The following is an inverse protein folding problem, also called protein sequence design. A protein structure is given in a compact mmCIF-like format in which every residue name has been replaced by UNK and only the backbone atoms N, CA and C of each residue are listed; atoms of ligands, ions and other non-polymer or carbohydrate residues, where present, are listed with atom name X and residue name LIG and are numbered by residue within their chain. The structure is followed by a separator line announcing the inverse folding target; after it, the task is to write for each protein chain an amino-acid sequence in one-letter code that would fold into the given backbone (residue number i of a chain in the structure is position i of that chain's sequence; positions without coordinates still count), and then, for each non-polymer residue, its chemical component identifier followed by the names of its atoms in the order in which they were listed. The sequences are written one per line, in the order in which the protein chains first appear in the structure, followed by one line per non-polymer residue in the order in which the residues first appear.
data_IF_174216670212
#
_entry.id   IF_174216670212
#
_cell.length_a   1.000
_cell.length_b   1.000
_cell.length_c   1.000
_cell.angle_alpha   90.00
_cell.angle_beta   90.00
_cell.angle_gamma   90.00
#
_symmetry.space_group_name_H-M   'P 1'
#
loop_
_entity.id
_entity.type
_entity.pdbx_description
1 polymer ?
#
# COMPACT_ATOMS: atom_id res chain seq x y z
N UNK A 1 -29.62 22.77 -14.61
CA UNK A 1 -28.00 22.17 -13.76
C UNK A 1 -28.44 23.13 -12.50
N UNK A 2 -28.83 22.23 -11.96
CA UNK A 2 -28.30 22.88 -10.30
C UNK A 2 -27.69 23.15 -9.61
N UNK A 3 -27.32 23.96 -8.96
CA UNK A 3 -26.03 24.12 -8.54
C UNK A 3 -26.22 23.57 -6.78
N UNK A 4 -24.62 22.72 -6.16
CA UNK A 4 -24.73 22.39 -5.38
C UNK A 4 -24.34 22.83 -4.41
N UNK A 5 -24.87 22.71 -3.06
CA UNK A 5 -24.46 23.70 -2.49
C UNK A 5 -23.68 22.79 -0.99
N UNK A 6 -22.55 23.34 0.00
CA UNK A 6 -21.76 22.56 0.63
C UNK A 6 -23.25 22.99 2.13
N UNK A 7 -23.04 21.57 2.69
CA UNK A 7 -23.95 21.63 3.98
C UNK A 7 -23.22 20.78 4.74
N UNK A 8 -23.55 21.09 5.76
CA UNK A 8 -23.25 20.09 7.22
C UNK A 8 -22.70 18.82 7.05
N UNK A 9 -21.72 18.03 7.89
CA UNK A 9 -21.16 17.06 7.26
C UNK A 9 -20.47 16.73 5.78
N UNK A 10 -20.65 17.72 5.53
CA UNK A 10 -19.47 17.40 3.93
C UNK A 10 -18.23 18.15 3.62
N UNK A 11 -17.49 17.23 3.20
CA UNK A 11 -16.01 17.55 2.82
C UNK A 11 -15.57 19.04 3.07
N UNK A 12 -14.65 19.56 3.52
CA UNK A 12 -14.25 20.81 3.75
C UNK A 12 -13.13 20.89 2.51
N UNK A 13 -12.79 21.43 1.55
CA UNK A 13 -12.35 21.32 0.60
C UNK A 13 -12.05 22.79 0.48
N UNK A 14 -10.44 22.87 0.14
CA UNK A 14 -9.92 24.13 0.33
C UNK A 14 -9.63 25.34 -1.25
N UNK A 15 -10.50 26.07 -1.36
CA UNK A 15 -10.57 27.03 -2.35
C UNK A 15 -9.25 27.76 -2.45
N UNK A 16 -8.27 27.07 -3.30
CA UNK A 16 -6.98 27.56 -3.42
C UNK A 16 -6.74 28.92 -4.19
N UNK A 17 -7.84 29.47 -5.66
CA UNK A 17 -7.20 30.33 -6.27
C UNK A 17 -8.59 31.58 -5.24
N UNK A 18 -8.99 31.15 -4.77
CA UNK A 18 -10.20 32.38 -4.20
C UNK A 18 -11.24 32.52 -4.76
N UNK A 19 -11.63 32.28 -5.58
CA UNK A 19 -12.57 32.39 -6.83
C UNK A 19 -13.88 32.34 -6.03
N UNK A 20 -14.35 31.99 -5.21
CA UNK A 20 -15.45 31.04 -4.24
C UNK A 20 -16.19 30.13 -4.68
N UNK A 21 -15.46 29.12 -5.64
CA UNK A 21 -15.68 27.75 -6.34
C UNK A 21 -14.46 26.50 -5.94
N UNK A 22 -15.15 25.20 -5.91
CA UNK A 22 -14.48 24.19 -6.00
C UNK A 22 -14.54 24.02 -7.47
N UNK A 23 -13.37 24.27 -7.97
CA UNK A 23 -13.03 24.10 -9.59
C UNK A 23 -12.27 22.63 -9.47
N UNK A 24 -12.59 21.21 -8.79
CA UNK A 24 -11.72 20.31 -8.85
C UNK A 24 -11.78 19.16 -10.04
N UNK A 25 -12.99 18.87 -11.05
CA UNK A 25 -12.94 18.51 -12.12
C UNK A 25 -12.55 19.52 -13.26
N UNK A 26 -12.34 18.45 -14.41
CA UNK A 26 -12.07 19.01 -15.80
C UNK A 26 -13.24 19.75 -16.77
N UNK A 27 -12.63 21.12 -16.94
CA UNK A 27 -11.42 21.63 -17.38
C UNK A 27 -10.61 22.66 -16.26
N UNK A 28 -11.47 22.91 -15.27
CA UNK A 28 -11.21 24.17 -14.01
C UNK A 28 -9.63 23.17 -13.72
N UNK A 29 -9.79 22.39 -12.49
CA UNK A 29 -8.29 21.71 -11.77
C UNK A 29 -7.58 23.28 -10.92
N UNK A 30 -8.48 24.56 -11.29
CA UNK A 30 -8.13 24.87 -10.74
C UNK A 30 -7.09 25.24 -8.80
N UNK A 31 -8.11 24.27 -7.76
CA UNK A 31 -7.82 23.51 -6.57
C UNK A 31 -7.30 22.79 -6.59
N UNK A 32 -6.44 22.37 -7.40
CA UNK A 32 -5.55 20.72 -7.55
C UNK A 32 -4.16 21.48 -6.97
N UNK A 33 -3.82 21.10 -5.77
CA UNK A 33 -2.10 21.28 -5.64
C UNK A 33 -1.80 19.91 -5.58
N UNK A 34 -0.16 20.26 -5.95
CA UNK A 34 0.77 19.26 -5.08
C UNK A 34 0.47 18.85 -4.11
N UNK A 35 0.55 17.63 -3.70
CA UNK A 35 0.73 16.97 -2.59
C UNK A 35 1.34 15.85 -1.96
N UNK A 36 2.82 15.97 -2.98
CA UNK A 36 3.77 15.06 -2.62
C UNK A 36 3.79 14.64 -3.57
N UNK A 37 5.47 13.27 -3.42
CA UNK A 37 5.43 12.66 -5.19
C UNK A 37 5.92 11.20 -4.44
N UNK A 38 5.36 10.35 -5.81
CA UNK A 38 5.93 9.01 -5.65
C UNK A 38 6.83 8.82 -5.54
N UNK A 39 7.72 9.35 -6.43
CA UNK A 39 9.27 9.05 -6.23
C UNK A 39 9.75 8.85 -4.44
N UNK A 40 10.32 7.96 -4.15
CA UNK A 40 10.85 8.16 -2.73
C UNK A 40 12.05 8.86 -2.22
N UNK A 41 12.21 9.33 -1.22
CA UNK A 41 13.63 10.09 -0.89
C UNK A 41 14.52 9.11 -0.71
N UNK A 42 14.90 8.40 -0.27
CA UNK A 42 15.58 7.01 -0.37
C UNK A 42 15.16 6.03 -0.80
N UNK A 43 15.55 4.89 -1.58
CA UNK A 43 15.11 3.33 -1.59
C UNK A 43 16.44 2.56 -1.51
N UNK A 44 16.49 1.43 -1.59
CA UNK A 44 17.71 0.40 -1.79
C UNK A 44 17.83 -0.78 -0.67
N UNK A 45 18.87 -1.32 -0.59
CA UNK A 45 18.53 -3.43 -0.28
C UNK A 45 19.76 -3.25 0.53
N UNK A 46 19.60 -3.75 1.72
CA UNK A 46 20.68 -4.40 2.92
C UNK A 46 20.67 -5.39 1.93
N UNK A 47 22.00 -6.29 2.16
CA UNK A 47 22.91 -7.72 2.00
C UNK A 47 23.22 -8.30 3.01
N UNK A 48 22.84 -9.49 3.66
CA UNK A 48 23.95 -9.86 4.36
C UNK A 48 24.16 -11.41 4.67
N UNK A 49 25.37 -11.44 4.57
CA UNK A 49 25.69 -13.36 4.46
C UNK A 49 26.81 -13.30 5.20
N UNK A 50 26.22 -14.61 6.50
CA UNK A 50 27.22 -15.38 7.24
C UNK A 50 27.48 -16.34 6.77
N UNK A 51 28.89 -16.76 7.45
CA UNK A 51 28.89 -18.00 7.10
C UNK A 51 29.74 -18.48 8.09
N UNK A 52 29.07 -19.69 8.77
CA UNK A 52 29.71 -20.52 9.83
C UNK A 52 29.61 -21.77 10.15
N UNK A 53 31.04 -22.51 10.16
CA UNK A 53 31.19 -23.96 10.71
C UNK A 53 30.33 -24.88 9.52
N UNK A 54 30.60 -24.34 8.02
CA UNK A 54 29.17 -25.12 7.05
C UNK A 54 27.76 -24.66 6.78
N UNK A 55 27.49 -23.68 8.27
CA UNK A 55 26.11 -22.99 7.69
C UNK A 55 25.74 -21.83 7.15
N UNK A 56 25.57 -21.32 6.13
CA UNK A 56 25.41 -19.87 5.48
C UNK A 56 24.04 -19.56 5.19
N UNK A 57 23.93 -18.19 5.56
CA UNK A 57 22.75 -17.31 5.91
C UNK A 57 22.59 -16.06 4.76
N UNK A 58 22.04 -15.98 4.11
CA UNK A 58 21.96 -14.59 3.15
C UNK A 58 20.29 -14.21 3.60
N UNK A 59 20.36 -13.02 3.87
CA UNK A 59 19.16 -11.97 3.58
C UNK A 59 19.57 -10.91 2.90
N UNK A 60 18.13 -10.77 2.25
CA UNK A 60 17.81 -9.57 1.40
C UNK A 60 17.29 -8.56 2.12
N UNK A 61 17.20 -7.73 2.55
CA UNK A 61 16.02 -6.45 2.93
C UNK A 61 15.88 -5.38 1.78
N UNK A 62 14.95 -4.79 1.37
CA UNK A 62 14.34 -4.17 0.49
C UNK A 62 13.89 -2.72 1.35
N UNK A 63 14.35 -1.87 1.47
CA UNK A 63 13.56 -0.46 1.48
C UNK A 63 13.45 0.70 1.16
N UNK A 64 12.30 1.07 1.48
CA UNK A 64 11.90 2.81 0.47
C UNK A 64 11.68 3.66 1.68
N UNK A 65 11.91 5.01 1.08
CA UNK A 65 11.71 6.09 2.61
C UNK A 65 10.90 7.04 1.89
N UNK A 66 10.05 7.09 2.59
CA UNK A 66 8.87 9.14 2.22
C UNK A 66 8.63 9.21 0.89
N UNK A 67 8.49 7.70 0.33
CA UNK A 67 7.23 8.20 -0.65
C UNK A 67 5.68 8.15 -0.66
N UNK A 68 5.11 8.98 -1.49
CA UNK A 68 4.41 9.32 -1.15
C UNK A 68 3.31 8.47 -2.12
N UNK A 69 2.26 8.38 -1.19
CA UNK A 69 1.04 6.91 -1.84
C UNK A 69 -0.30 7.67 -1.72
N UNK A 70 -1.10 7.60 -2.80
CA UNK A 70 -2.39 8.16 -2.52
C UNK A 70 -3.43 6.47 -2.86
N UNK A 71 -3.92 6.64 -1.34
CA UNK A 71 -4.95 5.73 -1.09
C UNK A 71 -6.21 5.96 -1.62
N UNK A 72 -6.26 5.53 -2.86
CA UNK A 72 -7.98 5.93 -4.01
C UNK A 72 -8.59 5.08 -3.48
N UNK A 73 -8.11 3.34 -3.16
CA UNK A 73 -9.25 2.61 -3.15
C UNK A 73 -10.38 2.63 -1.77
N UNK A 74 -9.37 3.10 -0.77
CA UNK A 74 -10.25 2.96 0.56
C UNK A 74 -10.88 4.29 0.66
N UNK A 75 -10.94 5.46 0.15
CA UNK A 75 -11.79 6.70 0.25
C UNK A 75 -13.02 6.30 -0.96
N UNK A 76 -12.58 5.87 -2.03
CA UNK A 76 -13.99 5.32 -2.62
C UNK A 76 -14.65 4.52 -2.42
N UNK A 77 -14.18 3.23 -1.73
CA UNK A 77 -15.17 2.08 -1.22
C UNK A 77 -16.28 2.34 0.07
N UNK A 78 -16.01 3.68 0.36
CA UNK A 78 -16.66 3.94 1.60
C UNK A 78 -17.56 5.13 1.53
N UNK A 79 -17.72 5.41 0.50
CA UNK A 79 -19.08 6.10 -0.19
C UNK A 79 -19.70 5.58 -0.53
N UNK A 80 -20.92 5.62 -1.01
CA UNK A 80 -22.65 5.47 -1.63
C UNK A 80 -22.49 6.43 -2.43
N UNK A 81 -23.08 5.62 -3.76
CA UNK A 81 -22.97 6.66 -4.64
C UNK A 81 -24.45 6.15 -5.57
N UNK A 82 -25.37 6.95 -5.85
CA UNK A 82 -26.25 6.69 -6.78
C UNK A 82 -26.14 6.66 -8.13
N UNK A 83 -25.79 5.33 -8.60
CA UNK A 83 -25.76 4.74 -10.42
C UNK A 83 -25.94 4.63 -10.59
N UNK A 84 -26.99 4.81 -12.29
CA UNK A 84 -27.39 3.74 -13.56
C UNK A 84 -26.60 2.76 -13.64
N UNK A 85 -25.63 2.76 -13.72
CA UNK A 85 -24.91 0.87 -13.50
C UNK A 85 -24.81 0.18 -12.48
N UNK A 86 -24.96 -1.44 -12.70
CA UNK A 86 -25.10 -1.79 -11.03
C UNK A 86 -23.67 -2.14 -10.24
N UNK A 87 -22.59 -2.12 -11.39
CA UNK A 87 -21.19 -2.17 -10.87
C UNK A 87 -20.40 -1.28 -10.23
N UNK A 88 -21.23 -0.19 -10.54
CA UNK A 88 -21.03 1.24 -10.01
C UNK A 88 -21.46 1.25 -7.94
N UNK A 89 -22.46 0.49 -8.47
CA UNK A 89 -23.33 0.47 -6.87
C UNK A 89 -22.65 -0.35 -5.66
N UNK A 90 -22.02 -1.66 -6.25
CA UNK A 90 -21.41 -2.53 -5.38
C UNK A 90 -20.14 -2.68 -5.59
N UNK A 91 -19.22 -2.20 -4.55
CA UNK A 91 -18.01 -2.03 -4.36
C UNK A 91 -17.52 -2.76 -3.60
N UNK A 92 -16.56 -3.20 -3.28
CA UNK A 92 -16.11 -3.96 -1.66
C UNK A 92 -15.53 -2.87 -1.32
N UNK A 93 -15.76 -3.50 -0.20
CA UNK A 93 -15.03 -2.18 1.26
C UNK A 93 -13.82 -2.54 1.66
N UNK A 94 -12.98 -1.63 1.40
CA UNK A 94 -11.73 -1.94 1.63
C UNK A 94 -11.37 -1.16 3.10
N UNK A 95 -12.03 -0.71 4.00
CA UNK A 95 -11.80 -0.64 5.33
C UNK A 95 -12.96 -1.42 6.17
N UNK A 96 -12.24 -1.39 7.73
CA UNK A 96 -13.32 -2.50 8.65
C UNK A 96 -14.43 -1.44 9.44
N UNK A 97 -15.45 -1.33 8.72
CA UNK A 97 -16.44 -0.35 9.27
C UNK A 97 -16.88 -0.02 10.28
N UNK A 98 -16.24 -1.06 11.25
CA UNK A 98 -16.33 -1.25 12.96
C UNK A 98 -15.42 -0.14 13.23
N UNK A 99 -14.69 -0.19 13.00
CA UNK A 99 -13.82 1.33 13.12
C UNK A 99 -13.27 2.84 12.66
N UNK A 100 -14.57 2.84 11.92
CA UNK A 100 -14.30 4.08 11.55
C UNK A 100 -15.63 4.62 11.43
N UNK A 101 -16.10 5.95 11.44
CA UNK A 101 -16.93 6.69 11.88
C UNK A 101 -17.31 8.03 10.83
N UNK A 102 -18.88 8.23 10.38
CA UNK A 102 -19.08 8.60 9.50
C UNK A 102 -19.50 9.76 10.57
N UNK A 103 -19.41 11.62 9.72
CA UNK A 103 -20.36 12.05 10.35
C UNK A 103 -22.15 12.55 10.30
N UNK A 104 -22.74 12.68 11.48
CA UNK A 104 -24.20 12.25 11.33
C UNK A 104 -24.77 13.85 12.02
N UNK A 105 -23.94 14.09 12.92
CA UNK A 105 -24.86 15.51 13.60
C UNK A 105 -23.46 16.58 14.15
N UNK A 106 -24.04 18.09 14.24
CA UNK A 106 -23.16 18.97 14.76
C UNK A 106 -22.58 18.64 16.25
N UNK A 107 -21.13 18.56 16.17
CA UNK A 107 -20.40 17.91 17.47
C UNK A 107 -19.77 16.50 17.03
N UNK A 108 -20.15 15.65 16.44
CA UNK A 108 -19.14 14.43 15.34
C UNK A 108 -18.12 15.31 15.45
N UNK A 109 -16.91 14.04 16.43
CA UNK A 109 -15.50 14.19 15.64
C UNK A 109 -15.83 12.42 14.90
N UNK A 110 -15.89 12.89 13.72
CA UNK A 110 -16.01 11.27 12.57
C UNK A 110 -14.77 11.59 11.77
N UNK A 111 -14.35 10.61 11.24
CA UNK A 111 -13.30 10.25 10.86
C UNK A 111 -13.57 10.15 8.84
N UNK A 112 -15.00 10.27 8.36
CA UNK A 112 -15.71 10.46 7.04
C UNK A 112 -16.16 11.17 7.23
N UNK A 113 -16.56 11.93 6.07
CA UNK A 113 -17.82 13.13 6.25
C UNK A 113 -19.04 12.02 6.04
N UNK A 114 -20.35 12.64 5.84
CA UNK A 114 -21.99 12.25 6.07
C UNK A 114 -21.81 11.33 4.75
N UNK A 115 -21.88 9.99 5.20
CA UNK A 115 -22.05 9.04 3.88
C UNK A 115 -23.87 9.42 3.22
N UNK A 116 -23.68 9.72 2.12
CA UNK A 116 -25.29 10.27 1.38
C UNK A 116 -25.05 9.64 0.08
N UNK A 117 -26.37 9.32 -0.42
CA UNK A 117 -26.68 8.67 -1.64
C UNK A 117 -26.76 9.58 -3.03
N UNK A 118 -27.26 10.76 -2.59
CA UNK A 118 -26.70 11.95 -3.81
C UNK A 118 -25.41 11.97 -3.81
N UNK A 119 -25.17 12.49 -5.16
CA UNK A 119 -24.16 12.85 -5.44
C UNK A 119 -23.40 13.56 -4.83
N UNK A 120 -22.34 13.53 -3.72
CA UNK A 120 -22.08 14.70 -2.57
C UNK A 120 -20.64 15.39 -3.35
N UNK A 121 -20.48 16.89 -2.83
CA UNK A 121 -19.45 17.89 -3.33
C UNK A 121 -18.27 17.00 -2.71
N UNK A 122 -17.84 16.00 -3.58
CA UNK A 122 -16.49 15.12 -3.31
C UNK A 122 -16.37 14.26 -1.92
N UNK A 123 -17.32 14.12 -1.50
CA UNK A 123 -16.83 13.49 0.24
C UNK A 123 -16.13 12.36 0.02
N UNK A 124 -15.87 11.41 -0.65
CA UNK A 124 -15.56 10.08 -1.33
C UNK A 124 -14.97 10.34 -2.69
N UNK A 125 -14.35 11.06 -2.81
CA UNK A 125 -13.66 11.43 -4.40
C UNK A 125 -11.91 10.93 -3.78
N UNK A 126 -11.82 10.33 -4.79
CA UNK A 126 -10.08 9.59 -4.60
C UNK A 126 -9.05 10.53 -4.40
N UNK A 127 -8.93 11.36 -5.27
CA UNK A 127 -7.71 12.62 -5.32
C UNK A 127 -7.67 13.55 -4.21
N UNK A 128 -7.61 13.45 -2.95
CA UNK A 128 -7.57 14.38 -1.70
C UNK A 128 -6.39 13.97 -1.06
N UNK A 129 -5.64 15.23 -0.85
CA UNK A 129 -4.89 15.09 0.12
C UNK A 129 -4.93 14.06 1.12
N UNK A 130 -6.03 14.10 1.52
CA UNK A 130 -6.28 13.09 2.84
C UNK A 130 -6.28 12.14 2.97
N UNK A 131 -6.06 11.67 1.28
CA UNK A 131 -6.02 10.25 1.29
C UNK A 131 -4.46 9.55 0.70
N UNK A 132 -3.79 10.67 0.71
CA UNK A 132 -2.26 10.95 0.70
C UNK A 132 -1.40 10.28 2.18
N UNK A 133 -0.97 9.07 1.39
CA UNK A 133 0.41 8.54 3.02
C UNK A 133 1.85 8.42 2.43
N UNK A 134 2.20 9.48 3.32
CA UNK A 134 3.92 9.22 3.34
C UNK A 134 4.62 8.17 4.49
N UNK A 135 4.86 7.23 2.96
CA UNK A 135 5.56 5.96 3.61
C UNK A 135 6.86 5.71 3.31
N UNK A 136 6.67 4.37 4.26
CA UNK A 136 8.36 4.10 4.41
C UNK A 136 8.07 3.05 4.84
N UNK A 137 8.93 1.63 4.24
CA UNK A 137 8.89 0.07 4.57
C UNK A 137 10.49 -0.41 4.26
N UNK A 138 10.41 -1.27 5.10
CA UNK A 138 11.83 -2.40 5.14
C UNK A 138 10.97 -3.64 4.79
N UNK A 139 11.11 -4.45 3.69
CA UNK A 139 10.98 -5.88 3.40
C UNK A 139 11.60 -7.09 3.34
N UNK A 140 11.43 -8.27 4.25
CA UNK A 140 12.72 -9.72 3.74
C UNK A 140 11.98 -9.92 2.75
N UNK A 141 12.82 -9.58 1.54
CA UNK A 141 12.59 -9.71 0.65
C UNK A 141 13.42 -11.54 -0.02
N UNK A 142 14.39 -12.03 0.49
CA UNK A 142 14.87 -13.32 0.96
C UNK A 142 15.67 -13.63 1.98
N UNK A 143 15.26 -14.54 2.69
CA UNK A 143 15.85 -15.56 3.22
C UNK A 143 16.09 -16.90 3.08
N UNK A 144 17.59 -17.39 3.08
CA UNK A 144 18.15 -18.00 2.79
C UNK A 144 19.14 -18.84 3.90
N UNK A 145 18.52 -19.92 4.35
CA UNK A 145 20.09 -20.43 5.69
C UNK A 145 20.29 -22.18 4.68
N UNK A 146 21.35 -22.53 4.79
CA UNK A 146 21.69 -23.41 3.82
C UNK A 146 22.52 -24.16 5.17
N UNK A 147 22.73 -25.85 4.89
CA UNK A 147 24.14 -26.60 5.65
C UNK A 147 24.69 -27.13 4.82
N UNK A 148 26.51 -26.92 4.30
CA UNK A 148 26.86 -27.48 3.71
C UNK A 148 27.64 -28.56 4.72
N UNK A 149 27.41 -29.99 4.11
CA UNK A 149 28.18 -31.33 4.65
C UNK A 149 29.43 -31.06 4.73
N UNK A 150 30.06 -31.74 5.83
CA UNK A 150 31.41 -31.70 6.16
C UNK A 150 32.69 -32.20 5.31
N UNK A 151 33.89 -32.10 4.68
CA UNK A 151 34.45 -32.48 3.61
C UNK A 151 34.90 -34.38 4.16
N UNK A 152 35.13 -34.59 5.30
CA UNK A 152 35.09 -35.50 6.29
C UNK A 152 33.91 -36.80 5.52
N UNK A 153 32.59 -35.82 5.53
CA UNK A 153 31.81 -36.99 5.08
C UNK A 153 31.43 -37.20 3.34
N UNK A 154 32.19 -35.76 2.63
CA UNK A 154 31.96 -36.24 1.40
C UNK A 154 33.36 -37.14 0.97
N UNK A 155 34.37 -37.66 1.80
CA UNK A 155 35.32 -38.38 1.39
C UNK A 155 34.76 -39.68 1.61
N UNK A 156 33.94 -39.88 2.59
CA UNK A 156 33.86 -42.01 2.84
C UNK A 156 32.09 -41.98 1.84
N UNK A 157 31.62 -41.00 1.63
CA UNK A 157 29.85 -40.81 0.75
C UNK A 157 30.24 -40.84 -1.10
N UNK A 158 31.57 -40.69 -1.04
CA UNK A 158 31.63 -40.50 -2.25
C UNK A 158 31.14 -39.24 -3.00
N UNK A 159 30.09 -38.10 -2.51
CA UNK A 159 29.32 -37.08 -2.57
C UNK A 159 29.22 -35.90 -2.08
N UNK A 160 29.08 -34.57 -2.13
CA UNK A 160 28.95 -33.94 -1.08
C UNK A 160 27.56 -33.64 -1.20
N UNK A 161 26.77 -32.58 0.45
CA UNK A 161 25.46 -32.44 0.08
C UNK A 161 25.09 -31.12 0.44
N UNK A 162 24.52 -30.02 0.33
CA UNK A 162 23.91 -28.60 1.05
C UNK A 162 22.83 -28.77 1.08
N UNK A 163 21.82 -28.66 2.22
CA UNK A 163 20.38 -28.88 2.44
C UNK A 163 20.40 -27.43 2.80
N UNK A 164 19.25 -26.56 2.16
CA UNK A 164 18.59 -25.05 2.53
C UNK A 164 17.27 -25.18 2.45
N UNK A 165 17.04 -24.52 3.34
CA UNK A 165 15.40 -23.45 2.84
C UNK A 165 15.22 -22.18 3.02
N UNK A 166 14.88 -21.75 1.71
CA UNK A 166 14.47 -20.58 1.43
C UNK A 166 13.25 -19.75 1.74
N UNK A 167 13.23 -18.65 1.68
CA UNK A 167 12.03 -18.05 1.95
C UNK A 167 12.22 -16.51 1.62
N UNK A 168 11.05 -16.46 0.87
CA UNK A 168 10.85 -14.97 -0.19
C UNK A 168 9.30 -14.16 0.18
N UNK A 169 9.29 -13.01 0.44
CA UNK A 169 8.38 -12.08 1.44
C UNK A 169 8.01 -12.42 2.44
N UNK A 170 8.76 -12.56 3.68
CA UNK A 170 8.47 -13.34 4.94
C UNK A 170 7.69 -12.23 5.29
N UNK A 171 8.19 -11.20 5.51
CA UNK A 171 7.35 -10.17 6.38
C UNK A 171 7.83 -8.17 5.73
N UNK A 172 7.06 -7.66 5.97
CA UNK A 172 7.00 -6.25 5.93
C UNK A 172 6.68 -5.61 6.93
N UNK A 173 8.11 -4.48 7.48
CA UNK A 173 7.51 -3.58 8.60
C UNK A 173 6.94 -2.28 7.38
N UNK A 174 6.01 -1.53 7.72
CA UNK A 174 5.61 -0.14 7.04
C UNK A 174 4.45 0.60 7.96
N UNK A 175 4.19 1.77 7.77
CA UNK A 175 3.37 2.48 7.97
C UNK A 175 2.38 2.56 6.76
N UNK A 176 2.57 2.38 6.15
CA UNK A 176 1.28 2.33 4.75
C UNK A 176 0.09 1.28 5.73
N UNK A 177 -0.78 2.07 5.29
CA UNK A 177 -2.85 1.62 5.85
C UNK A 177 -3.20 0.69 4.81
N UNK A 178 -2.52 0.38 3.27
CA UNK A 178 -2.58 -0.61 2.84
C UNK A 178 -2.28 -2.08 2.98
N UNK A 179 -2.64 -3.10 1.81
CA UNK A 179 -2.06 -4.10 1.87
C UNK A 179 -1.00 -4.52 1.71
N UNK A 180 0.16 -3.87 1.13
CA UNK A 180 1.29 -3.96 0.25
C UNK A 180 1.70 -2.91 -0.39
N UNK A 181 3.01 -1.71 0.34
CA UNK A 181 3.10 -0.61 -0.30
C UNK A 181 4.11 -1.07 -1.23
N UNK A 182 4.42 -2.59 -1.59
CA UNK A 182 5.18 -2.72 -3.03
C UNK A 182 4.65 -3.17 -3.86
N UNK A 183 3.40 -3.46 -4.10
CA UNK A 183 2.53 -3.43 -4.72
C UNK A 183 1.97 -1.83 -5.30
N UNK A 184 2.32 -1.42 -4.72
CA UNK A 184 1.71 0.25 -5.64
C UNK A 184 2.95 0.65 -7.03
N UNK A 185 2.31 1.07 -7.80
CA UNK A 185 3.15 1.77 -8.64
C UNK A 185 4.22 3.02 -8.64
N UNK A 186 5.09 2.96 -8.87
CA UNK A 186 6.36 3.76 -8.24
C UNK A 186 5.98 5.22 -9.12
N UNK A 187 5.39 4.60 -10.30
CA UNK A 187 5.39 6.38 -11.21
C UNK A 187 4.19 7.01 -11.31
N UNK A 188 2.83 6.43 -10.62
CA UNK A 188 1.61 7.10 -10.39
C UNK A 188 1.57 7.48 -8.90
N UNK A 189 2.25 6.02 -8.19
CA UNK A 189 1.91 6.32 -6.32
C UNK A 189 0.07 6.31 -6.30
N UNK A 190 -0.28 5.29 -7.16
CA UNK A 190 -2.02 5.58 -6.82
C UNK A 190 -2.00 4.09 -6.51
N UNK A 191 -2.83 3.91 -5.28
CA UNK A 191 -3.44 2.65 -4.99
C UNK A 191 -4.29 2.64 -4.90
N UNK A 192 -5.67 1.43 -5.95
CA UNK A 192 -6.66 1.69 -5.81
C UNK A 192 -7.14 0.45 -5.69
N UNK A 193 -6.04 -0.32 -4.48
CA UNK A 193 -6.55 -1.59 -3.73
C UNK A 193 -7.28 -3.04 -4.42
N UNK A 194 -6.52 -2.85 -6.06
CA UNK A 194 -6.99 -4.21 -6.57
C UNK A 194 -5.60 -4.74 -6.89
N UNK A 195 -4.55 -4.73 -6.04
CA UNK A 195 -3.44 -5.52 -5.95
C UNK A 195 -3.54 -6.44 -5.11
N UNK A 196 -3.09 -7.61 -4.87
CA UNK A 196 -2.27 -8.24 -3.75
C UNK A 196 -1.58 -8.44 -3.31
N UNK A 197 -0.90 -8.26 -1.68
CA UNK A 197 0.45 -8.69 -1.25
C UNK A 197 1.06 -9.66 -2.21
N UNK A 198 2.70 -9.77 -2.46
CA UNK A 198 3.15 -10.64 -2.91
C UNK A 198 3.20 -11.64 -2.12
N UNK A 199 2.75 -12.92 -2.22
CA UNK A 199 2.97 -14.22 -1.84
C UNK A 199 4.34 -14.43 -0.96
N UNK A 200 4.01 -14.90 0.34
CA UNK A 200 5.33 -15.99 1.23
C UNK A 200 5.58 -17.12 0.38
N UNK A 201 6.31 -17.11 0.18
CA UNK A 201 6.84 -18.64 -0.59
C UNK A 201 8.23 -19.47 0.32
N UNK A 202 8.18 -20.31 1.01
CA UNK A 202 9.45 -21.28 1.38
C UNK A 202 9.33 -22.69 0.39
N UNK A 203 10.40 -22.60 0.34
CA UNK A 203 10.83 -24.20 0.06
C UNK A 203 12.29 -24.38 0.39
N UNK A 204 11.98 -25.70 0.34
CA UNK A 204 12.96 -26.61 1.38
C UNK A 204 13.86 -27.29 -0.37
N UNK A 205 15.10 -27.31 0.00
CA UNK A 205 16.13 -27.58 -1.60
C UNK A 205 16.96 -28.41 -0.62
N UNK A 206 17.62 -29.38 -2.04
CA UNK A 206 19.11 -30.53 -1.40
C UNK A 206 19.50 -30.14 -2.53
N UNK A 207 21.25 -30.14 -2.46
CA UNK A 207 21.89 -29.66 -3.90
C UNK A 207 23.36 -31.02 -3.52
N UNK A 208 22.87 -31.39 -4.59
CA UNK A 208 24.20 -33.10 -4.33
C UNK A 208 25.20 -32.47 -5.33
N UNK A 209 26.71 -32.62 -5.07
CA UNK A 209 27.55 -32.07 -5.58
C UNK A 209 28.82 -33.77 -5.80
N UNK A 210 28.36 -34.11 -6.80
CA UNK A 210 29.58 -35.27 -7.46
C UNK A 210 30.60 -34.94 -7.50
#
# INVERSE_FOLDING_TARGET
VGSLFYMAGDRIIQDYDGNGRIGTSLPLEEDRVYCGSPLPIAQGGIVSTLNWKGFDLNLLFNYVIGRHILNAGKGASLGTYMSAFEKELTKPVFADLSKVSFWQKPGDRADYPANRLEDGLMNFSTYLSSNIEKVSYLKLKTLTLGYTLPVKWKEKLGFGARIFISAENLFTITNYSGPDPESVDIITGVDNLTNYPLATRVTFGLTLKL
#
